data_IF_297150649794
#
_entry.id   IF_297150649794
#
_cell.length_a   1.000
_cell.length_b   1.000
_cell.length_c   1.000
_cell.angle_alpha   90.00
_cell.angle_beta   90.00
_cell.angle_gamma   90.00
#
_symmetry.space_group_name_H-M   'P 1'
#
loop_
_entity.id
_entity.type
_entity.pdbx_description
1 polymer ?
#
# COMPACT_ATOMS: atom_id res chain seq x y z
N UNK A 1 11.61 -39.04 7.81
CA UNK A 1 10.64 -37.60 8.32
C UNK A 1 10.09 -37.17 6.97
N UNK A 2 8.99 -36.45 6.83
CA UNK A 2 7.73 -35.96 6.22
C UNK A 2 8.53 -34.77 6.13
N UNK A 3 8.63 -34.30 5.51
CA UNK A 3 8.98 -32.59 5.26
C UNK A 3 7.53 -32.23 4.83
N UNK A 4 6.78 -31.89 5.90
CA UNK A 4 5.92 -31.34 5.55
C UNK A 4 5.37 -29.80 4.09
N UNK A 5 5.05 -30.27 3.37
CA UNK A 5 5.48 -29.77 2.08
C UNK A 5 4.44 -28.10 2.40
N UNK A 6 5.05 -27.04 2.57
CA UNK A 6 4.32 -25.90 3.34
C UNK A 6 3.29 -25.81 2.23
N UNK A 7 2.29 -25.34 2.62
CA UNK A 7 0.79 -24.54 1.81
C UNK A 7 1.43 -24.53 0.25
N UNK A 8 1.15 -24.55 -0.80
CA UNK A 8 1.08 -24.19 -1.62
C UNK A 8 0.44 -22.27 -1.56
N UNK A 9 1.52 -20.84 -1.76
CA UNK A 9 1.00 -19.90 -1.43
C UNK A 9 -0.69 -19.68 -2.19
N UNK A 10 -1.00 -20.19 -2.99
CA UNK A 10 -2.77 -20.59 -3.36
C UNK A 10 -3.56 -20.43 -2.64
N UNK A 11 -2.96 -22.34 -1.58
CA UNK A 11 -3.80 -22.97 -0.62
C UNK A 11 -3.65 -22.19 0.56
N UNK A 12 -2.85 -21.35 0.88
CA UNK A 12 -2.58 -20.37 2.12
C UNK A 12 -3.51 -19.01 1.75
N UNK A 13 -3.58 -18.71 0.64
CA UNK A 13 -4.27 -17.13 -0.24
C UNK A 13 -6.22 -17.61 0.08
N UNK A 14 -6.38 -19.25 -0.24
CA UNK A 14 -7.72 -19.32 -0.71
C UNK A 14 -8.33 -20.42 0.26
N UNK A 15 -7.34 -21.71 0.51
CA UNK A 15 -7.99 -22.81 1.51
C UNK A 15 -8.88 -23.76 0.51
N UNK A 16 -9.78 -24.09 0.71
CA UNK A 16 -10.69 -25.15 0.21
C UNK A 16 -11.62 -24.54 -0.93
N UNK A 17 -11.68 -22.80 -1.28
CA UNK A 17 -12.06 -21.81 -1.78
C UNK A 17 -11.03 -21.78 -3.45
N UNK A 18 -9.46 -22.35 -3.53
CA UNK A 18 -9.15 -22.27 -4.40
C UNK A 18 -9.20 -22.09 -5.99
N UNK A 19 -8.96 -21.42 -6.57
CA UNK A 19 -9.16 -21.82 -8.17
C UNK A 19 -8.34 -23.21 -8.27
N UNK A 20 -9.11 -24.28 -8.77
CA UNK A 20 -8.38 -25.37 -9.29
C UNK A 20 -7.33 -25.18 -10.40
N UNK A 21 -7.62 -24.68 -11.49
CA UNK A 21 -6.24 -24.48 -12.27
C UNK A 21 -5.70 -23.03 -12.14
N UNK A 22 -4.62 -22.94 -11.91
CA UNK A 22 -4.03 -21.53 -11.43
C UNK A 22 -2.23 -21.59 -12.31
N UNK A 23 -2.38 -20.89 -13.34
CA UNK A 23 -0.97 -20.90 -13.92
C UNK A 23 0.10 -20.33 -13.33
N UNK A 24 1.22 -20.85 -13.27
CA UNK A 24 2.25 -20.75 -12.55
C UNK A 24 3.45 -20.08 -13.22
N UNK A 25 4.19 -18.86 -12.58
CA UNK A 25 5.53 -18.80 -12.82
C UNK A 25 6.17 -18.00 -11.92
N UNK A 26 7.41 -17.47 -11.81
CA UNK A 26 8.44 -17.49 -10.75
C UNK A 26 7.53 -15.69 -9.94
N UNK A 27 7.31 -15.32 -10.76
CA UNK A 27 6.74 -13.78 -10.73
C UNK A 27 4.98 -13.98 -10.16
N UNK A 28 4.55 -15.08 -10.18
CA UNK A 28 2.76 -15.36 -9.82
C UNK A 28 2.91 -15.90 -8.69
N UNK A 29 3.71 -16.68 -8.28
CA UNK A 29 4.44 -17.18 -6.91
C UNK A 29 4.28 -16.40 -6.27
N UNK A 30 5.70 -15.58 -6.30
CA UNK A 30 6.14 -14.42 -5.87
C UNK A 30 4.83 -13.68 -5.14
N UNK A 31 4.25 -13.06 -5.92
CA UNK A 31 2.88 -12.07 -6.00
C UNK A 31 1.87 -13.13 -5.11
N UNK A 32 2.25 -14.19 -5.30
CA UNK A 32 0.72 -15.05 -4.27
C UNK A 32 1.52 -15.21 -2.85
N UNK A 33 2.49 -15.19 -2.66
CA UNK A 33 3.49 -15.72 -1.79
C UNK A 33 3.88 -14.44 -0.53
N UNK A 34 3.40 -12.82 -1.28
CA UNK A 34 3.06 -11.74 -0.56
C UNK A 34 2.55 -12.00 0.96
N UNK A 35 3.25 -11.41 1.94
CA UNK A 35 2.64 -11.05 3.48
C UNK A 35 3.81 -9.90 3.97
N UNK A 36 2.91 -9.14 4.38
CA UNK A 36 3.64 -7.60 5.34
C UNK A 36 4.10 -8.05 6.12
N UNK A 37 5.47 -8.03 6.03
CA UNK A 37 6.57 -7.66 7.47
C UNK A 37 6.53 -6.55 8.15
N UNK A 38 6.39 -6.82 9.65
CA UNK A 38 6.79 -5.33 10.46
C UNK A 38 7.71 -5.56 11.73
N UNK A 39 8.68 -6.90 11.53
CA UNK A 39 10.02 -6.71 12.13
C UNK A 39 11.10 -7.29 11.49
N UNK A 40 12.10 -6.33 11.56
CA UNK A 40 13.39 -5.79 10.96
C UNK A 40 14.36 -6.00 11.55
N UNK A 41 15.54 -6.46 10.50
CA UNK A 41 16.72 -6.52 11.35
C UNK A 41 17.30 -5.28 10.56
N UNK A 42 18.30 -4.42 11.53
CA UNK A 42 18.79 -3.13 11.77
C UNK A 42 19.56 -2.81 10.26
N UNK A 43 20.26 -3.73 9.40
CA UNK A 43 20.77 -3.79 8.06
C UNK A 43 20.17 -2.98 7.46
N UNK A 44 20.94 -2.10 6.70
CA UNK A 44 20.25 -1.38 5.79
C UNK A 44 20.08 -1.55 4.25
N UNK A 45 18.55 -1.48 3.67
CA UNK A 45 18.33 -1.28 2.13
C UNK A 45 19.48 -0.38 1.45
N UNK A 46 20.50 -0.96 0.90
CA UNK A 46 21.19 -0.42 -0.04
C UNK A 46 21.14 0.37 -1.16
N UNK A 47 22.18 1.35 -1.68
CA UNK A 47 21.40 1.86 -2.62
C UNK A 47 21.46 1.58 -4.10
N UNK A 48 22.39 0.16 -3.93
CA UNK A 48 21.67 -0.29 -5.48
C UNK A 48 20.60 -1.26 -5.07
N UNK A 49 20.16 -1.87 -3.74
CA UNK A 49 18.75 -2.11 -3.83
C UNK A 49 17.88 -1.15 -4.18
N UNK A 50 17.73 -0.06 -3.46
CA UNK A 50 16.74 1.18 -3.74
C UNK A 50 16.96 1.33 -5.08
N UNK A 51 17.91 2.00 -5.77
CA UNK A 51 17.69 1.83 -7.12
C UNK A 51 17.30 0.66 -7.95
N UNK A 52 17.25 -0.11 -8.03
CA UNK A 52 16.49 -1.42 -8.47
C UNK A 52 15.06 -1.41 -7.86
N UNK A 53 14.72 -0.98 -7.00
CA UNK A 53 13.59 -1.12 -6.59
C UNK A 53 13.03 0.19 -6.93
N UNK A 54 13.18 1.63 -7.06
CA UNK A 54 13.22 2.50 -8.15
C UNK A 54 12.59 2.44 -9.35
N UNK A 55 14.11 1.98 -9.94
CA UNK A 55 13.56 1.60 -10.91
C UNK A 55 12.13 0.69 -12.01
N UNK A 56 12.11 -0.47 -10.98
CA UNK A 56 10.96 -1.05 -11.00
C UNK A 56 9.43 -0.29 -11.43
N UNK A 57 9.32 0.25 -10.30
CA UNK A 57 8.46 1.10 -9.63
C UNK A 57 8.16 2.32 -11.06
N UNK A 58 9.08 2.91 -11.66
CA UNK A 58 9.42 3.70 -12.78
C UNK A 58 9.13 3.00 -14.15
N UNK A 59 8.70 1.74 -13.90
CA UNK A 59 8.67 0.69 -14.94
C UNK A 59 7.32 0.49 -15.07
N UNK A 60 6.21 1.16 -13.95
CA UNK A 60 4.87 0.69 -14.10
C UNK A 60 4.00 1.18 -15.33
N UNK A 61 3.36 0.90 -15.47
CA UNK A 61 2.38 1.75 -16.33
C UNK A 61 1.78 3.05 -15.90
N UNK A 62 1.64 3.84 -16.65
CA UNK A 62 0.68 5.60 -16.33
C UNK A 62 0.27 6.00 -17.00
N UNK A 63 -0.84 7.06 -16.81
CA UNK A 63 -1.77 7.18 -17.77
C UNK A 63 -1.10 7.80 -18.03
N UNK A 64 -1.60 8.18 -19.46
CA UNK A 64 -0.87 9.04 -20.31
C UNK A 64 0.27 9.47 -20.51
N UNK A 65 1.36 8.58 -20.05
CA UNK A 65 2.86 8.64 -19.74
C UNK A 65 3.02 9.98 -18.71
N UNK A 66 2.10 10.42 -17.96
CA UNK A 66 1.83 11.57 -17.20
C UNK A 66 3.38 11.81 -15.58
N UNK A 67 3.41 10.17 -15.69
CA UNK A 67 3.65 9.71 -14.41
C UNK A 67 3.86 10.69 -13.50
N UNK A 68 2.62 11.00 -12.47
CA UNK A 68 1.87 12.16 -11.87
C UNK A 68 1.86 11.71 -10.13
N UNK A 69 3.45 10.59 -10.38
CA UNK A 69 4.07 10.77 -8.82
C UNK A 69 5.28 10.97 -8.52
N UNK A 70 5.18 10.67 -7.70
CA UNK A 70 7.42 11.05 -6.87
C UNK A 70 7.41 9.91 -5.43
N UNK A 71 8.52 9.88 -4.97
CA UNK A 71 8.46 9.12 -3.93
C UNK A 71 9.75 9.28 -3.10
N UNK A 72 9.94 10.14 -1.77
CA UNK A 72 10.86 10.09 -0.85
C UNK A 72 11.16 8.94 0.14
N UNK A 73 12.13 8.92 0.18
CA UNK A 73 13.20 8.07 0.74
C UNK A 73 13.82 8.61 1.95
N UNK A 74 13.35 8.23 3.02
CA UNK A 74 13.03 8.38 4.76
C UNK A 74 14.47 7.39 5.20
N UNK A 75 15.77 7.83 5.22
CA UNK A 75 16.23 6.93 5.85
C UNK A 75 17.13 7.73 7.57
N UNK A 76 16.83 8.46 7.67
CA UNK A 76 16.94 9.77 9.17
C UNK A 76 15.67 9.39 10.11
N UNK A 77 16.59 8.58 11.68
CA UNK A 77 16.03 8.08 12.58
C UNK A 77 15.15 9.19 12.80
N UNK A 78 15.80 10.36 13.00
CA UNK A 78 14.74 11.63 14.22
C UNK A 78 13.59 11.72 12.90
N UNK A 79 13.83 12.14 11.59
CA UNK A 79 12.27 11.97 10.54
C UNK A 79 11.57 10.58 10.74
N UNK A 80 11.83 9.87 10.88
CA UNK A 80 11.02 8.38 10.67
C UNK A 80 10.29 8.18 11.94
N UNK A 81 11.09 8.69 12.91
CA UNK A 81 10.33 8.63 14.31
C UNK A 81 9.43 9.69 14.49
N UNK A 82 9.48 10.60 13.73
CA UNK A 82 8.33 12.01 13.96
C UNK A 82 7.28 11.77 12.79
N UNK A 83 7.48 10.63 11.92
CA UNK A 83 6.59 10.55 11.17
C UNK A 83 5.94 8.87 11.41
N UNK A 84 6.55 8.24 12.21
CA UNK A 84 6.04 7.70 12.91
C UNK A 84 5.11 7.47 14.47
N UNK A 85 5.05 8.79 14.80
CA UNK A 85 4.13 9.67 15.89
C UNK A 85 3.21 10.26 15.06
N UNK A 86 3.11 10.61 13.65
CA UNK A 86 2.13 11.16 12.89
C UNK A 86 1.06 10.36 12.21
N UNK A 87 1.80 8.95 12.36
CA UNK A 87 1.15 7.38 11.54
C UNK A 87 0.60 6.57 12.97
N UNK A 88 0.40 6.72 13.93
CA UNK A 88 -0.41 6.34 15.09
C UNK A 88 1.20 5.40 16.45
N UNK A 89 2.13 5.67 15.76
CA UNK A 89 3.22 5.32 16.63
C UNK A 89 3.06 3.85 16.48
N UNK A 90 3.55 3.80 15.18
CA UNK A 90 3.71 2.24 14.38
C UNK A 90 5.41 1.90 14.75
N UNK A 91 5.35 1.05 15.28
CA UNK A 91 6.69 0.86 15.82
C UNK A 91 7.85 0.43 14.50
N UNK A 92 7.00 -0.25 12.96
CA UNK A 92 7.54 -1.13 12.23
C UNK A 92 8.34 0.12 10.94
N UNK A 93 7.92 1.29 11.58
CA UNK A 93 8.47 2.62 10.52
C UNK A 93 9.88 3.14 10.96
N UNK A 94 10.01 2.98 12.48
CA UNK A 94 11.60 3.27 13.40
C UNK A 94 12.02 2.15 13.37
N UNK A 95 11.65 0.85 13.92
CA UNK A 95 12.36 -0.34 13.54
C UNK A 95 13.30 -0.62 12.28
N UNK A 96 12.68 -0.22 10.75
CA UNK A 96 12.95 -0.51 9.79
C UNK A 96 14.13 0.75 9.25
N UNK A 97 14.78 0.37 8.27
CA UNK A 97 15.92 0.99 8.21
C UNK A 97 15.50 2.08 7.17
N UNK A 98 14.39 2.40 6.04
CA UNK A 98 13.87 3.27 5.12
C UNK A 98 12.38 2.78 5.21
N UNK A 99 11.89 3.88 5.29
CA UNK A 99 10.03 4.47 4.64
C UNK A 99 10.53 5.02 3.39
N UNK A 100 9.65 4.46 2.62
CA UNK A 100 9.25 5.23 1.42
C UNK A 100 8.40 5.84 1.10
N UNK A 101 7.77 7.41 1.20
CA UNK A 101 7.32 7.93 1.24
C UNK A 101 6.40 8.32 -0.46
N UNK A 102 5.03 7.68 -1.04
CA UNK A 102 5.06 7.81 -1.71
C UNK A 102 3.94 9.12 -2.34
N UNK A 103 3.58 9.81 -3.41
CA UNK A 103 3.31 11.13 -3.08
C UNK A 103 2.34 10.86 -4.40
N UNK A 104 1.40 11.63 -4.65
CA UNK A 104 0.52 12.61 -6.00
C UNK A 104 1.27 13.78 -5.78
N UNK A 105 2.15 13.38 -7.38
CA UNK A 105 3.34 14.91 -7.99
C UNK A 105 2.37 15.39 -9.24
N UNK A 106 1.47 16.66 -9.02
CA UNK A 106 1.15 17.46 -9.88
C UNK A 106 1.98 18.58 -10.20
N UNK A 107 2.95 18.89 -8.91
CA UNK A 107 3.74 19.79 -8.87
C UNK A 107 4.62 20.06 -10.43
N UNK A 108 5.23 18.63 -10.69
CA UNK A 108 5.98 18.48 -11.87
C UNK A 108 5.34 18.87 -13.28
N UNK A 109 3.79 18.71 -13.20
CA UNK A 109 3.37 19.12 -14.63
C UNK A 109 2.79 20.37 -14.53
N UNK A 110 2.49 21.37 -13.33
CA UNK A 110 2.63 22.90 -12.59
C UNK A 110 3.95 23.40 -13.41
N UNK A 111 4.94 22.80 -13.22
CA UNK A 111 6.53 23.38 -13.42
C UNK A 111 6.80 23.49 -15.04
N UNK A 112 6.39 22.65 -15.68
CA UNK A 112 6.52 22.30 -16.50
C UNK A 112 5.34 23.21 -17.47
N UNK A 113 4.23 23.90 -17.46
CA UNK A 113 3.68 24.50 -17.53
C UNK A 113 3.82 25.90 -17.51
N UNK A 114 4.52 25.91 -16.52
CA UNK A 114 5.00 27.35 -15.84
C UNK A 114 6.03 27.88 -16.79
N UNK A 115 6.82 26.92 -16.83
CA UNK A 115 8.34 27.16 -17.77
C UNK A 115 8.19 27.32 -19.19
N UNK A 116 6.66 26.66 -19.84
CA UNK A 116 5.65 26.65 -20.94
C UNK A 116 5.09 27.92 -21.13
N UNK A 117 4.80 28.30 -20.11
CA UNK A 117 3.71 29.62 -20.04
C UNK A 117 2.35 28.90 -20.77
N UNK A 118 2.21 27.52 -20.16
CA UNK A 118 0.54 26.86 -20.67
C UNK A 118 -0.29 27.07 -19.29
N UNK A 119 -1.52 26.85 -19.90
CA UNK A 119 -2.94 27.03 -19.05
C UNK A 119 -2.08 25.30 -18.11
N UNK A 120 -3.09 25.20 -17.00
CA UNK A 120 -2.78 24.05 -16.31
C UNK A 120 -4.12 23.69 -15.58
N UNK A 121 -5.09 24.00 -15.93
CA UNK A 121 -6.23 23.72 -15.37
C UNK A 121 -6.98 22.47 -15.52
N UNK A 122 -6.39 21.54 -16.32
CA UNK A 122 -6.89 19.66 -16.64
C UNK A 122 -5.76 19.33 -14.95
N UNK A 123 -5.37 19.91 -14.30
CA UNK A 123 -4.95 19.91 -12.94
C UNK A 123 -5.64 19.73 -11.95
N UNK A 124 -6.69 20.62 -12.00
CA UNK A 124 -7.56 21.12 -10.48
C UNK A 124 -8.21 20.16 -10.49
N UNK A 125 -9.12 19.23 -11.87
CA UNK A 125 -10.40 18.36 -11.43
C UNK A 125 -9.81 17.09 -11.14
N UNK A 126 -10.62 16.52 -10.17
CA UNK A 126 -10.76 15.65 -9.39
C UNK A 126 -9.76 14.35 -10.28
N UNK A 127 -9.93 14.08 -10.98
CA UNK A 127 -10.03 13.39 -12.12
C UNK A 127 -8.09 13.86 -12.32
N UNK A 128 -7.48 14.28 -12.16
CA UNK A 128 -6.05 14.62 -12.15
C UNK A 128 -5.37 14.28 -10.80
N UNK A 129 -6.13 14.35 -9.23
CA UNK A 129 -5.89 13.77 -8.26
C UNK A 129 -5.80 12.46 -8.50
N UNK A 130 -6.80 11.78 -8.76
CA UNK A 130 -7.36 10.12 -9.20
C UNK A 130 -6.29 9.65 -10.02
N UNK A 131 -5.96 10.36 -11.19
CA UNK A 131 -4.52 9.86 -11.97
C UNK A 131 -3.68 9.39 -11.01
N UNK A 132 -3.39 10.43 -10.25
CA UNK A 132 -1.56 10.68 -9.27
C UNK A 132 -2.08 9.65 -7.77
N UNK A 133 -2.99 9.11 -7.66
CA UNK A 133 -3.38 8.17 -6.67
C UNK A 133 -2.78 7.03 -7.21
N UNK A 134 -3.36 6.56 -8.66
CA UNK A 134 -3.44 5.24 -9.28
C UNK A 134 -2.19 5.13 -9.96
N UNK A 135 -1.20 5.89 -10.73
CA UNK A 135 -0.20 6.08 -10.62
C UNK A 135 1.05 5.78 -9.84
N UNK A 136 0.49 6.68 -8.63
CA UNK A 136 1.33 6.20 -7.49
C UNK A 136 0.85 4.65 -6.76
N UNK A 137 0.34 4.25 -6.65
CA UNK A 137 0.10 3.07 -6.12
C UNK A 137 0.27 1.90 -7.24
N UNK A 138 0.14 1.78 -8.34
CA UNK A 138 1.25 0.64 -9.60
C UNK A 138 2.65 0.71 -9.50
N UNK A 139 3.00 2.15 -9.46
CA UNK A 139 4.77 2.37 -9.13
C UNK A 139 4.96 1.78 -8.16
N UNK A 140 4.50 1.83 -6.60
CA UNK A 140 4.31 1.11 -5.33
C UNK A 140 4.47 -0.48 -5.38
N UNK A 141 3.34 -0.83 -6.11
CA UNK A 141 2.91 -2.18 -6.21
C UNK A 141 3.88 -2.79 -7.05
N UNK A 142 4.84 -1.95 -7.64
CA UNK A 142 5.98 -3.01 -8.61
C UNK A 142 7.15 -2.71 -7.93
N UNK A 143 7.46 -1.73 -7.21
CA UNK A 143 7.96 -1.88 -5.82
C UNK A 143 8.46 -2.44 -5.17
N UNK A 144 7.28 -3.16 -4.90
CA UNK A 144 6.63 -4.29 -3.46
C UNK A 144 7.63 -5.39 -4.09
N UNK A 145 7.05 -5.49 -5.31
CA UNK A 145 7.36 -6.93 -5.85
C UNK A 145 9.03 -7.08 -6.08
N UNK A 146 9.36 -6.01 -6.28
CA UNK A 146 11.27 -5.82 -6.39
C UNK A 146 12.02 -6.12 -5.47
N UNK A 147 11.22 -5.63 -4.42
CA UNK A 147 11.79 -5.85 -2.72
C UNK A 147 11.40 -6.94 -2.66
N UNK A 148 10.92 -7.80 -2.74
CA UNK A 148 10.68 -9.10 -2.10
C UNK A 148 11.07 -10.15 -3.16
N UNK A 149 11.82 -9.44 -4.27
CA UNK A 149 12.41 -10.49 -5.09
C UNK A 149 13.93 -10.19 -4.92
N UNK A 150 14.34 -9.16 -4.26
CA UNK A 150 15.54 -9.14 -3.32
C UNK A 150 15.63 -9.43 -1.92
N UNK A 151 14.83 -10.19 -1.80
CA UNK A 151 14.37 -11.27 -0.25
C UNK A 151 14.02 -9.34 0.82
N UNK A 152 13.37 -8.82 0.68
CA UNK A 152 13.18 -7.16 1.66
C UNK A 152 11.79 -7.76 1.94
N UNK A 153 11.61 -7.45 3.20
CA UNK A 153 10.05 -7.45 3.79
C UNK A 153 9.42 -6.34 3.51
N UNK A 154 7.70 -5.47 2.99
CA UNK A 154 7.78 -4.86 3.28
C UNK A 154 5.92 -4.44 4.07
N UNK A 155 5.63 -3.36 4.65
CA UNK A 155 4.44 -3.12 4.46
C UNK A 155 4.15 -1.81 4.14
N UNK A 156 2.73 -1.08 3.59
CA UNK A 156 2.09 -0.16 3.21
C UNK A 156 1.66 0.74 4.89
N UNK A 157 1.93 1.92 4.65
CA UNK A 157 1.58 3.07 6.15
C UNK A 157 0.30 3.70 5.22
N UNK A 158 -0.93 3.47 5.35
CA UNK A 158 -1.98 4.59 5.06
C UNK A 158 -2.25 5.35 6.42
N UNK A 159 -1.68 4.99 7.18
CA UNK A 159 -1.57 6.09 8.56
C UNK A 159 -0.76 7.41 8.34
N UNK A 160 -0.40 7.62 7.02
CA UNK A 160 0.38 9.28 7.06
C UNK A 160 -0.48 9.86 6.81
N UNK A 161 -1.88 9.16 6.31
CA UNK A 161 -3.05 10.50 5.92
C UNK A 161 -4.01 10.79 6.90
N UNK A 162 -3.27 10.50 8.28
CA UNK A 162 -4.03 11.14 9.50
C UNK A 162 -3.86 12.07 9.92
N UNK A 163 -2.66 12.74 9.87
CA UNK A 163 -1.89 14.49 9.75
C UNK A 163 -1.29 14.72 8.89
N UNK A 164 -2.10 14.74 7.44
CA UNK A 164 -1.40 15.04 6.10
C UNK A 164 -0.66 15.96 6.19
N UNK A 165 -1.52 17.22 6.66
CA UNK A 165 -0.52 18.69 6.86
C UNK A 165 0.75 18.57 7.46
N UNK A 166 0.88 18.09 8.47
CA UNK A 166 2.00 17.71 9.33
C UNK A 166 2.91 17.21 8.59
N UNK A 167 2.62 16.09 7.58
CA UNK A 167 3.60 14.84 6.67
C UNK A 167 4.08 15.90 5.33
N UNK A 168 3.26 16.73 5.26
CA UNK A 168 3.75 17.86 3.99
C UNK A 168 4.54 18.91 4.91
N UNK A 169 5.01 19.44 5.88
CA UNK A 169 5.48 20.46 6.42
C UNK A 169 6.82 19.68 6.72
N UNK A 170 6.66 18.22 7.13
CA UNK A 170 7.97 17.25 7.73
C UNK A 170 8.65 17.04 6.52
N UNK A 171 7.88 16.70 5.52
CA UNK A 171 8.78 16.84 4.25
C UNK A 171 9.00 17.45 3.31
N UNK A 172 8.89 18.70 3.76
CA UNK A 172 8.93 19.86 2.73
C UNK A 172 8.16 19.50 1.63
N UNK A 173 6.81 19.09 1.73
CA UNK A 173 6.62 19.01 0.21
C UNK A 173 5.70 20.22 -0.28
N UNK A 174 5.67 20.53 -1.46
CA UNK A 174 5.50 21.95 -2.44
C UNK A 174 3.95 21.86 -2.64
N UNK A 175 3.40 22.58 -3.12
CA UNK A 175 1.99 22.86 -3.30
C UNK A 175 1.59 21.65 -4.67
N UNK A 176 0.62 21.34 -4.35
CA UNK A 176 0.36 20.55 -5.52
C UNK A 176 1.19 18.90 -5.12
N UNK A 177 2.11 18.87 -4.58
CA UNK A 177 1.94 17.24 -4.04
C UNK A 177 1.86 17.17 -2.66
N UNK A 178 1.21 15.75 -2.65
CA UNK A 178 0.37 15.28 -1.11
C UNK A 178 1.00 13.20 -1.21
N UNK A 179 0.71 13.32 0.24
CA UNK A 179 1.71 11.85 0.72
C UNK A 179 0.59 11.01 0.20
N UNK A 180 0.69 10.16 -0.51
CA UNK A 180 -0.23 9.26 0.00
C UNK A 180 -0.14 7.96 0.26
N UNK A 181 0.78 7.91 0.51
CA UNK A 181 1.09 6.48 1.30
C UNK A 181 2.55 6.01 1.88
N UNK A 182 2.94 5.62 2.90
CA UNK A 182 4.29 4.83 3.27
C UNK A 182 4.59 3.80 3.20
N UNK A 183 5.88 3.24 2.84
CA UNK A 183 5.82 1.77 2.15
C UNK A 183 7.11 1.19 3.18
N UNK A 184 7.13 0.71 4.19
CA UNK A 184 7.92 0.53 5.24
C UNK A 184 9.21 -0.62 4.48
N UNK A 185 10.18 -0.28 4.41
CA UNK A 185 11.43 -1.62 3.71
C UNK A 185 12.51 -1.99 4.62
N UNK A 186 12.83 -3.64 4.38
CA UNK A 186 13.65 -4.07 5.21
C UNK A 186 13.86 -5.21 5.30
N UNK A 187 15.04 -5.51 5.91
CA UNK A 187 15.46 -7.06 5.45
C UNK A 187 14.67 -7.52 6.85
N UNK A 188 13.56 -8.85 6.69
CA UNK A 188 12.94 -9.24 7.69
C UNK A 188 13.75 -10.16 8.81
N UNK A 189 13.47 -9.82 10.13
CA UNK A 189 14.36 -10.08 11.51
C UNK A 189 13.84 -11.90 11.00
N UNK A 190 14.43 -13.00 11.77
CA UNK A 190 14.39 -14.33 11.87
C UNK A 190 13.30 -14.87 12.47
N UNK A 191 12.48 -13.98 13.70
CA UNK A 191 12.02 -13.90 14.62
C UNK A 191 10.13 -13.66 13.91
N UNK A 192 10.18 -12.82 12.53
CA UNK A 192 8.98 -12.78 11.95
C UNK A 192 8.77 -13.63 11.52
N UNK A 193 6.97 -13.64 11.63
CA UNK A 193 5.83 -14.93 11.55
C UNK A 193 4.89 -14.63 10.13
N UNK A 194 5.23 -13.56 9.79
CA UNK A 194 3.95 -12.90 8.84
C UNK A 194 3.79 -14.27 8.21
N UNK A 195 2.65 -14.33 7.91
CA UNK A 195 2.20 -15.43 7.20
C UNK A 195 1.07 -14.85 6.29
N UNK A 196 1.06 -16.05 5.16
CA UNK A 196 -0.01 -15.46 3.98
C UNK A 196 -1.05 -15.69 4.25
N UNK A 197 -1.68 -13.92 4.96
CA UNK A 197 -3.26 -13.93 5.22
C UNK A 197 -3.75 -14.01 4.12
N UNK A 198 -5.06 -14.82 4.56
CA UNK A 198 -6.33 -15.43 3.50
C UNK A 198 -7.02 -14.16 2.65
N UNK A 199 -7.68 -14.05 1.51
CA UNK A 199 -8.26 -13.59 0.89
C UNK A 199 -10.08 -13.85 0.13
N UNK A 200 -10.94 -13.03 0.44
CA UNK A 200 -11.70 -13.66 0.03
C UNK A 200 -12.09 -14.36 -1.62
N UNK A 201 -12.98 -15.39 -1.51
CA UNK A 201 -12.93 -16.19 -3.09
C UNK A 201 -12.91 -14.96 -4.13
N UNK A 202 -12.47 -15.67 -5.19
CA UNK A 202 -12.53 -15.26 -6.02
C UNK A 202 -13.58 -14.70 -7.14
N UNK A 203 -14.56 -15.70 -6.36
CA UNK A 203 -16.00 -15.38 -7.39
C UNK A 203 -17.13 -13.73 -6.50
N UNK A 204 -16.27 -13.35 -5.45
CA UNK A 204 -16.63 -12.04 -4.69
C UNK A 204 -15.84 -11.02 -5.17
N UNK A 205 -15.04 -11.14 -6.13
CA UNK A 205 -13.70 -10.05 -6.37
C UNK A 205 -13.80 -10.16 -8.05
N UNK A 206 -13.98 -11.49 -8.36
CA UNK A 206 -14.00 -11.02 -10.04
C UNK A 206 -15.78 -11.83 -10.53
N UNK A 207 -16.25 -10.18 -11.28
CA UNK A 207 -17.50 -10.37 -11.88
C UNK A 207 -17.52 -10.67 -13.74
N UNK A 208 -17.88 -11.88 -14.06
CA UNK A 208 -18.02 -11.76 -15.44
C UNK A 208 -19.09 -10.94 -16.47
N UNK A 209 -18.45 -9.80 -17.11
CA UNK A 209 -19.50 -9.19 -18.12
C UNK A 209 -20.25 -8.26 -17.28
N UNK A 210 -20.83 -8.05 -16.19
CA UNK A 210 -21.52 -7.25 -15.41
C UNK A 210 -21.18 -7.53 -13.64
N UNK A 211 -21.58 -6.61 -12.74
CA UNK A 211 -21.36 -6.39 -11.71
C UNK A 211 -22.60 -7.77 -10.85
N UNK A 212 -22.15 -8.56 -10.07
CA UNK A 212 -22.85 -9.49 -9.71
C UNK A 212 -22.49 -9.57 -7.91
N UNK A 213 -23.55 -9.41 -7.87
CA UNK A 213 -23.62 -9.78 -5.71
C UNK A 213 -24.76 -10.66 -5.35
N UNK A 214 -25.32 -11.09 -6.46
CA UNK A 214 -26.21 -12.58 -5.93
C UNK A 214 -25.26 -13.54 -4.66
N UNK A 215 -23.89 -13.62 -4.81
CA UNK A 215 -23.04 -14.31 -4.15
C UNK A 215 -22.09 -13.61 -2.87
N UNK A 216 -22.50 -12.57 -2.88
CA UNK A 216 -21.73 -11.99 -1.90
C UNK A 216 -21.77 -12.15 -0.45
N UNK A 217 -22.90 -12.41 0.05
CA UNK A 217 -23.20 -12.48 1.42
C UNK A 217 -22.73 -14.31 1.71
N UNK A 218 -22.56 -15.55 0.87
CA UNK A 218 -22.31 -16.68 1.13
C UNK A 218 -20.68 -16.20 1.40
N UNK A 219 -20.08 -16.02 -0.12
CA UNK A 219 -18.58 -15.55 -0.24
C UNK A 219 -17.98 -14.73 1.57
N UNK A 220 -18.89 -13.52 1.69
CA UNK A 220 -18.38 -13.13 2.66
C UNK A 220 -18.77 -14.22 4.26
N UNK A 221 -19.59 -15.21 4.50
CA UNK A 221 -19.86 -16.12 5.26
C UNK A 221 -18.26 -17.05 4.90
N UNK A 222 -18.20 -17.74 4.03
CA UNK A 222 -17.19 -18.40 3.51
C UNK A 222 -15.96 -17.80 4.42
N UNK A 223 -15.48 -16.47 4.11
CA UNK A 223 -14.36 -15.84 4.18
C UNK A 223 -14.45 -15.62 5.73
N UNK A 224 -15.15 -15.50 6.25
CA UNK A 224 -15.50 -14.93 7.68
C UNK A 224 -14.72 -16.05 8.54
N UNK A 225 -15.06 -17.24 8.57
CA UNK A 225 -14.80 -18.55 9.28
C UNK A 225 -13.70 -18.81 8.92
N UNK A 226 -13.01 -18.75 7.69
CA UNK A 226 -11.55 -18.86 7.51
C UNK A 226 -10.40 -17.61 7.97
N UNK A 227 -10.61 -16.50 7.79
CA UNK A 227 -10.01 -15.48 8.12
C UNK A 227 -10.12 -15.64 9.79
N UNK A 228 -11.33 -15.98 10.60
CA UNK A 228 -11.08 -16.47 11.59
C UNK A 228 -10.68 -16.87 12.29
N UNK A 229 -10.27 -18.46 11.83
CA UNK A 229 -9.04 -19.41 12.08
C UNK A 229 -7.76 -18.95 11.90
N UNK A 230 -7.21 -18.13 10.85
CA UNK A 230 -6.02 -17.67 10.43
C UNK A 230 -6.09 -16.50 11.99
N UNK A 231 -6.63 -15.80 13.11
CA UNK A 231 -6.50 -14.86 13.22
C UNK A 231 -6.59 -15.72 14.92
N UNK A 232 -7.39 -16.92 15.05
CA UNK A 232 -6.91 -17.48 16.14
C UNK A 232 -5.95 -18.00 16.56
N UNK A 233 -5.30 -18.79 15.23
CA UNK A 233 -4.08 -19.66 15.16
C UNK A 233 -2.35 -18.19 15.41
N UNK A 234 -2.86 -16.34 15.46
CA UNK A 234 -1.95 -15.84 15.39
C UNK A 234 -2.53 -15.25 16.70
N UNK A 235 -3.00 -15.85 17.70
CA UNK A 235 -3.70 -15.61 19.06
C UNK A 235 -4.58 -14.41 19.40
N UNK A 236 -5.30 -13.52 17.95
CA UNK A 236 -6.30 -13.04 18.44
C UNK A 236 -7.54 -13.26 18.10
N UNK A 237 -8.53 -12.98 18.61
CA UNK A 237 -10.04 -12.62 18.48
C UNK A 237 -11.02 -11.66 17.90
N UNK A 238 -10.51 -11.49 16.45
CA UNK A 238 -10.71 -11.09 15.59
C UNK A 238 -12.40 -11.19 14.78
N UNK A 239 -13.15 -10.26 14.44
CA UNK A 239 -14.26 -10.79 13.02
C UNK A 239 -13.74 -9.82 12.33
N UNK A 240 -13.78 -10.37 10.79
CA UNK A 240 -13.29 -9.42 9.48
C UNK A 240 -14.51 -8.07 9.07
N UNK A 241 -15.63 -9.08 9.58
CA UNK A 241 -17.23 -8.05 9.34
C UNK A 241 -16.86 -7.06 10.45
N UNK A 242 -16.57 -7.30 11.92
CA UNK A 242 -16.71 -6.02 12.95
C UNK A 242 -15.85 -5.34 12.10
N UNK A 243 -14.75 -5.69 11.68
CA UNK A 243 -12.88 -4.41 11.63
C UNK A 243 -13.65 -3.70 10.67
N UNK A 244 -14.40 -4.58 9.88
CA UNK A 244 -15.04 -3.74 8.37
C UNK A 244 -16.12 -2.40 8.95
N UNK A 245 -16.66 -2.97 9.72
CA UNK A 245 -17.75 -2.17 10.02
C UNK A 245 -17.94 -0.75 11.02
N UNK A 246 -16.56 -1.64 12.32
CA UNK A 246 -16.17 -0.51 12.71
C UNK A 246 -15.26 0.46 12.15
N UNK A 247 -14.46 0.05 11.15
CA UNK A 247 -13.76 1.29 10.28
C UNK A 247 -14.56 2.15 9.47
N UNK A 248 -15.86 1.65 9.20
CA UNK A 248 -17.04 2.55 8.20
C UNK A 248 -17.70 2.65 9.09
N UNK A 249 -17.87 2.74 10.68
CA UNK A 249 -18.98 3.54 11.54
C UNK A 249 -18.78 4.52 11.27
N UNK A 250 -18.12 6.02 10.80
CA UNK A 250 -18.47 7.07 11.20
C UNK A 250 -16.94 8.05 11.16
N UNK A 251 -17.03 9.60 11.32
CA UNK A 251 -15.88 10.12 10.73
C UNK A 251 -14.77 9.44 11.87
N UNK A 252 -15.18 9.86 13.30
CA UNK A 252 -14.36 9.24 14.61
C UNK A 252 -13.29 7.86 14.14
N UNK A 253 -13.91 7.11 13.81
CA UNK A 253 -13.66 5.82 13.01
C UNK A 253 -12.30 5.61 11.86
N UNK A 254 -12.23 7.18 10.98
CA UNK A 254 -11.45 7.94 10.17
C UNK A 254 -9.99 8.26 10.33
N UNK A 255 -9.78 8.46 12.12
CA UNK A 255 -8.40 9.05 12.18
C UNK A 255 -8.27 10.23 11.90
N UNK A 256 -9.15 11.31 11.38
CA UNK A 256 -9.44 12.39 11.12
C UNK A 256 -8.88 12.07 9.28
N UNK A 257 -9.44 11.71 8.86
CA UNK A 257 -9.36 10.93 7.15
C UNK A 257 -10.16 11.49 6.58
N UNK A 258 -11.51 11.77 7.55
CA UNK A 258 -13.04 12.05 6.73
C UNK A 258 -12.44 14.31 6.46
N UNK A 259 -11.50 14.39 6.82
CA UNK A 259 -11.48 15.93 6.48
C UNK A 259 -10.18 16.18 5.02
N UNK A 260 -9.72 14.64 4.62
CA UNK A 260 -8.58 14.23 3.46
C UNK A 260 -9.23 15.17 2.36
N UNK A 261 -10.33 15.93 2.40
CA UNK A 261 -10.84 16.72 1.06
C UNK A 261 -9.94 18.02 1.06
N UNK A 262 -10.47 18.77 2.44
CA UNK A 262 -9.96 20.00 2.83
C UNK A 262 -8.09 19.96 3.06
N UNK A 263 -7.78 18.70 3.13
CA UNK A 263 -6.08 18.70 3.26
C UNK A 263 -5.65 18.52 1.95
N UNK A 264 -5.97 17.91 0.74
CA UNK A 264 -5.94 18.18 -0.81
C UNK A 264 -6.04 19.74 -1.18
N UNK A 265 -6.79 20.13 -0.85
CA UNK A 265 -7.04 21.74 -1.09
C UNK A 265 -5.94 22.68 -0.13
N UNK A 266 -5.79 22.55 0.94
CA UNK A 266 -4.55 23.44 1.54
C UNK A 266 -3.41 23.22 0.83
N UNK A 267 -3.29 21.93 0.58
CA UNK A 267 -1.78 21.33 -0.52
C UNK A 267 -1.99 21.69 -1.71
N UNK A 268 -3.35 22.41 -2.71
CA UNK A 268 -2.97 23.24 -3.51
C UNK A 268 -4.15 22.04 -5.10
N UNK A 269 -4.76 20.92 -4.50
CA UNK A 269 -5.87 20.38 -5.45
C UNK A 269 -7.00 20.69 -4.94
N UNK A 270 -7.27 21.96 -6.52
CA UNK A 270 -9.04 22.23 -6.22
C UNK A 270 -9.75 21.42 -6.07
N UNK A 271 -9.56 20.28 -7.11
CA UNK A 271 -10.90 18.76 -6.82
C UNK A 271 -12.10 19.37 -7.68
N UNK A 272 -11.97 20.17 -8.66
CA UNK A 272 -13.29 20.64 -9.55
C UNK A 272 -14.12 19.79 -9.40
#
# INVERSE_FOLDING_TARGET
MSVDLLPSAVAARYGGAAPLDVASTDVIELQLAHRSVRRYLPDPVTDAELAAVVAAAQSAATSSNLQLWSVVAVRDDERRAALSALAGDQEHITAAPLLLVWLVDLGRAHAIAAAHQAPTEGADFLESAVVGFVDAALAAQNAVLAAESLGLGTVYIGALRNRPAEVAALLHLPQHVFAAFGLVVGRPDLSENARIKPRLPQSAVLHHETYDDAEHADAVAAYEGRIGDFYAEEGLSHSWVERVLARLSGPAALNGRDQLRSALQAQGFELR
#
